data_IF_841801542090
#
_entry.id   IF_841801542090
#
_cell.length_a   1.000
_cell.length_b   1.000
_cell.length_c   1.000
_cell.angle_alpha   90.00
_cell.angle_beta   90.00
_cell.angle_gamma   90.00
#
_symmetry.space_group_name_H-M   'P 1'
#
loop_
_entity.id
_entity.type
_entity.pdbx_description
1 polymer ?
#
# COMPACT_ATOMS: atom_id res chain seq x y z
N UNK A 1 1.93 27.37 -6.34
CA UNK A 1 0.56 26.83 -6.12
C UNK A 1 1.05 25.45 -5.39
N UNK A 2 1.44 25.84 -3.97
CA UNK A 2 2.17 24.87 -3.25
C UNK A 2 1.30 23.76 -2.92
N UNK A 3 1.81 22.55 -2.93
CA UNK A 3 1.28 21.27 -2.84
C UNK A 3 1.73 20.96 -1.58
N UNK A 4 0.74 21.25 -0.36
CA UNK A 4 0.92 21.37 0.95
C UNK A 4 0.62 19.39 0.87
N UNK A 5 2.01 19.22 1.35
CA UNK A 5 2.19 17.42 2.09
C UNK A 5 1.45 17.25 3.17
N UNK A 6 0.76 15.87 3.17
CA UNK A 6 -0.59 15.45 3.84
C UNK A 6 0.26 15.26 5.13
N UNK A 7 -0.78 16.01 6.03
CA UNK A 7 -0.80 15.50 7.90
C UNK A 7 0.73 15.03 8.40
N UNK A 8 1.51 15.49 8.07
CA UNK A 8 2.55 16.11 9.29
C UNK A 8 2.10 17.26 9.26
N UNK A 9 1.67 18.14 10.20
CA UNK A 9 1.73 19.48 10.96
C UNK A 9 3.12 19.69 10.62
N UNK A 10 3.40 20.96 9.99
CA UNK A 10 5.12 21.96 9.74
C UNK A 10 5.67 21.46 11.27
N UNK A 11 6.81 21.04 11.13
CA UNK A 11 7.45 20.76 12.82
C UNK A 11 7.05 21.97 12.91
N UNK A 12 6.02 21.78 14.50
CA UNK A 12 6.34 23.05 15.76
C UNK A 12 7.37 23.09 15.91
N UNK A 13 7.52 24.96 15.81
CA UNK A 13 8.31 25.29 16.06
C UNK A 13 9.10 24.67 17.67
N UNK A 14 10.14 24.58 17.88
CA UNK A 14 10.71 23.83 19.09
C UNK A 14 10.15 24.96 20.38
N UNK A 15 9.75 24.60 21.22
CA UNK A 15 9.44 25.11 22.10
C UNK A 15 10.88 26.57 22.36
N UNK A 16 10.80 27.75 22.62
CA UNK A 16 11.15 28.90 22.54
C UNK A 16 12.92 28.78 22.57
N UNK A 17 13.39 27.92 23.16
CA UNK A 17 14.65 27.71 23.76
C UNK A 17 14.74 26.35 23.68
N UNK A 18 14.62 25.29 23.06
CA UNK A 18 14.83 23.99 22.84
C UNK A 18 16.02 23.81 21.74
N UNK A 19 17.12 23.14 22.35
CA UNK A 19 17.87 22.76 20.93
C UNK A 19 17.97 21.25 20.43
N UNK A 20 17.94 21.27 18.78
CA UNK A 20 17.69 19.96 18.29
C UNK A 20 18.60 19.27 17.82
N UNK A 21 18.72 18.17 18.05
CA UNK A 21 19.67 16.99 17.73
C UNK A 21 18.95 16.06 16.56
N UNK A 22 19.45 15.89 15.57
CA UNK A 22 19.11 15.28 14.55
C UNK A 22 19.91 13.71 13.98
N UNK A 23 19.31 12.56 14.09
CA UNK A 23 18.93 11.74 13.62
C UNK A 23 18.68 10.56 12.27
N UNK A 24 19.55 9.98 11.53
CA UNK A 24 19.02 9.23 10.88
C UNK A 24 19.60 7.47 11.07
N UNK A 25 18.55 6.72 10.51
CA UNK A 25 18.72 4.94 11.21
C UNK A 25 18.35 4.60 9.68
N UNK A 26 19.81 3.77 9.15
CA UNK A 26 19.66 2.86 8.54
C UNK A 26 19.19 1.58 9.03
N UNK A 27 18.05 1.20 8.44
CA UNK A 27 17.80 -0.28 9.21
C UNK A 27 17.96 -1.54 7.73
N UNK A 28 18.95 -2.68 8.69
CA UNK A 28 18.93 -3.57 7.74
C UNK A 28 19.12 -4.55 9.19
N UNK A 29 18.90 -6.42 8.29
CA UNK A 29 18.85 -7.33 9.04
C UNK A 29 19.84 -7.38 9.63
N UNK A 30 21.29 -7.22 9.64
CA UNK A 30 22.56 -7.35 10.29
C UNK A 30 23.01 -6.62 11.28
N UNK A 31 22.71 -5.02 10.85
CA UNK A 31 22.92 -4.07 11.98
C UNK A 31 22.43 -2.80 11.70
N UNK A 32 21.97 -1.97 12.23
CA UNK A 32 21.68 -0.89 12.36
C UNK A 32 22.60 0.18 12.60
N UNK A 33 22.68 1.02 11.51
CA UNK A 33 23.68 2.31 11.75
C UNK A 33 22.59 3.79 11.88
N UNK A 34 23.31 4.17 12.52
CA UNK A 34 22.61 5.66 13.41
C UNK A 34 24.07 6.80 12.88
N UNK A 35 23.26 7.42 12.03
CA UNK A 35 24.20 8.89 11.74
C UNK A 35 23.53 9.98 12.77
N UNK A 36 24.18 10.92 13.22
CA UNK A 36 23.71 11.95 14.41
C UNK A 36 24.21 13.41 14.14
N UNK A 37 23.69 14.46 14.02
CA UNK A 37 24.38 15.71 13.88
C UNK A 37 23.99 16.00 15.25
N UNK A 38 24.78 16.89 16.15
CA UNK A 38 24.57 17.34 17.18
C UNK A 38 24.89 19.14 16.90
N UNK A 39 23.61 20.31 17.73
CA UNK A 39 24.12 21.33 17.72
C UNK A 39 25.67 21.69 17.81
N UNK A 40 26.34 21.55 18.58
CA UNK A 40 27.40 21.82 18.90
C UNK A 40 28.82 21.16 18.11
N UNK A 41 28.36 20.54 16.79
CA UNK A 41 29.49 19.94 15.98
C UNK A 41 28.67 20.14 14.15
N UNK A 42 29.52 20.40 13.73
CA UNK A 42 29.44 20.12 12.23
C UNK A 42 30.09 18.79 11.68
N UNK A 43 30.41 18.13 12.55
CA UNK A 43 30.90 16.31 12.53
C UNK A 43 29.58 15.78 12.88
N UNK A 44 29.17 14.85 11.22
CA UNK A 44 28.44 13.69 11.64
C UNK A 44 29.08 12.84 12.54
N UNK A 45 28.35 12.40 13.55
CA UNK A 45 28.57 10.86 14.26
C UNK A 45 27.74 9.54 13.75
N UNK A 46 28.40 8.63 13.89
CA UNK A 46 28.27 7.53 13.35
C UNK A 46 28.41 6.33 14.66
N UNK A 47 27.27 5.54 14.98
CA UNK A 47 26.72 4.24 15.69
C UNK A 47 26.73 3.13 14.65
N UNK A 48 27.15 2.11 15.55
CA UNK A 48 26.61 1.03 14.79
C UNK A 48 26.11 -0.02 15.86
N UNK A 49 25.09 -0.78 15.83
CA UNK A 49 23.96 -1.11 16.79
C UNK A 49 23.74 -2.59 16.38
N UNK A 50 23.60 -3.90 17.10
CA UNK A 50 22.97 -5.06 16.13
C UNK A 50 21.48 -4.59 15.45
N UNK A 51 21.35 -5.23 14.80
CA UNK A 51 19.89 -5.29 14.35
C UNK A 51 18.93 -5.52 15.33
N UNK A 52 17.93 -4.93 15.47
CA UNK A 52 16.77 -4.78 16.25
C UNK A 52 17.14 -4.52 17.76
N UNK A 53 18.08 -4.20 17.94
CA UNK A 53 18.27 -3.98 19.44
C UNK A 53 17.65 -2.22 19.42
N UNK A 54 16.90 -2.38 19.83
CA UNK A 54 16.38 -1.25 20.48
C UNK A 54 16.34 -0.39 21.46
N UNK A 55 16.41 -1.33 22.61
CA UNK A 55 16.76 -0.72 23.96
C UNK A 55 18.11 -0.46 23.46
N UNK A 56 19.54 -0.97 23.30
CA UNK A 56 20.75 0.20 22.85
C UNK A 56 20.47 1.41 21.89
N UNK A 57 20.01 1.31 20.92
CA UNK A 57 19.24 2.58 20.23
C UNK A 57 18.78 4.19 21.42
N UNK A 58 17.74 2.69 22.24
CA UNK A 58 17.02 4.17 23.22
C UNK A 58 18.34 4.73 24.11
N UNK A 59 18.66 3.57 24.47
CA UNK A 59 19.78 4.20 25.42
C UNK A 59 21.04 5.28 24.83
N UNK A 60 21.80 4.80 23.61
CA UNK A 60 22.17 6.22 22.93
C UNK A 60 21.48 7.25 22.09
N UNK A 61 20.20 7.09 22.48
CA UNK A 61 19.33 8.62 22.27
C UNK A 61 19.41 9.30 23.82
N UNK A 62 19.64 8.27 24.84
CA UNK A 62 19.52 9.16 25.89
C UNK A 62 20.76 9.85 26.51
N UNK A 63 21.71 8.84 26.48
CA UNK A 63 22.90 9.30 26.24
C UNK A 63 23.75 10.40 25.81
N UNK A 64 22.95 10.86 24.07
CA UNK A 64 23.26 11.94 23.43
C UNK A 64 22.09 13.17 23.97
N UNK A 65 21.47 12.58 24.46
CA UNK A 65 20.44 13.87 25.14
C UNK A 65 21.17 14.47 26.24
N UNK A 66 21.36 13.38 27.27
CA UNK A 66 21.96 13.70 28.20
C UNK A 66 23.22 14.44 28.36
N UNK A 67 24.21 14.60 27.37
CA UNK A 67 25.39 15.15 27.12
C UNK A 67 25.43 16.36 26.45
N UNK A 68 24.38 16.42 25.46
CA UNK A 68 24.22 17.65 24.97
C UNK A 68 22.72 18.82 26.30
N UNK A 69 22.23 18.44 26.46
CA UNK A 69 21.42 18.90 27.56
C UNK A 69 22.87 19.68 28.66
N UNK A 70 23.87 18.66 29.03
CA UNK A 70 24.94 19.41 30.22
C UNK A 70 25.78 20.63 29.41
N UNK A 71 26.27 20.19 28.14
CA UNK A 71 27.15 21.10 27.48
C UNK A 71 26.30 22.32 26.68
N UNK A 72 25.12 22.63 26.66
CA UNK A 72 24.14 23.55 26.27
C UNK A 72 23.38 24.50 27.29
N UNK A 73 23.36 23.31 28.50
CA UNK A 73 22.46 24.06 29.61
C UNK A 73 20.79 24.13 29.33
N UNK A 74 20.67 23.69 28.08
CA UNK A 74 19.33 23.75 27.26
C UNK A 74 18.35 22.62 26.77
N UNK A 75 17.42 22.47 27.25
CA UNK A 75 16.40 21.15 26.80
C UNK A 75 16.43 20.53 25.38
N UNK A 76 16.79 19.71 25.05
CA UNK A 76 17.20 18.93 24.06
C UNK A 76 16.07 18.35 23.07
N UNK A 77 15.59 18.60 22.07
CA UNK A 77 14.48 17.76 20.81
C UNK A 77 15.84 16.65 20.08
N UNK A 78 14.90 15.28 20.45
CA UNK A 78 15.49 14.77 19.68
C UNK A 78 15.18 14.25 18.41
N UNK A 79 14.77 14.57 17.09
CA UNK A 79 14.55 14.39 16.26
C UNK A 79 14.96 13.28 15.01
N UNK A 80 14.44 12.26 14.75
CA UNK A 80 15.10 11.09 13.78
C UNK A 80 14.07 10.76 12.80
N UNK A 81 14.80 9.71 11.70
CA UNK A 81 14.16 9.69 10.33
C UNK A 81 14.99 8.04 9.81
N UNK A 82 13.56 7.37 9.26
CA UNK A 82 14.41 6.26 8.83
C UNK A 82 12.97 6.08 7.34
N UNK A 83 13.84 4.90 6.48
CA UNK A 83 12.92 4.68 5.10
C UNK A 83 12.08 3.69 5.65
N UNK A 84 11.25 4.01 4.92
CA UNK A 84 9.59 2.91 5.23
C UNK A 84 10.42 1.57 4.68
N UNK A 85 10.25 0.39 5.18
CA UNK A 85 10.90 -0.82 4.73
C UNK A 85 10.26 -1.76 5.43
N UNK A 86 10.88 -3.25 5.25
CA UNK A 86 10.45 -4.27 6.06
C UNK A 86 10.31 -4.18 7.73
N UNK A 87 10.63 -3.49 8.28
CA UNK A 87 9.87 -3.51 9.39
C UNK A 87 9.30 -2.65 9.90
N UNK A 88 8.57 -2.35 8.65
CA UNK A 88 6.75 -1.12 9.18
C UNK A 88 7.17 -0.13 10.52
N UNK A 89 6.22 0.09 10.80
CA UNK A 89 5.86 1.49 11.80
C UNK A 89 6.06 0.97 13.09
N UNK A 90 6.65 0.18 13.59
CA UNK A 90 6.90 -0.42 15.52
C UNK A 90 7.51 0.59 15.81
N UNK A 91 8.79 0.56 14.81
CA UNK A 91 10.06 1.17 15.57
C UNK A 91 9.82 3.09 15.86
N UNK A 92 8.78 3.59 14.72
CA UNK A 92 8.34 4.95 14.79
C UNK A 92 7.50 5.01 15.91
N UNK A 93 6.57 4.31 16.09
CA UNK A 93 5.60 4.37 17.63
C UNK A 93 6.56 4.04 19.29
N UNK A 94 7.75 3.46 19.04
CA UNK A 94 8.69 3.57 20.14
C UNK A 94 9.30 4.51 20.33
N UNK A 95 9.93 5.29 19.19
CA UNK A 95 10.49 6.70 19.33
C UNK A 95 9.73 7.67 19.98
N UNK A 96 8.43 7.53 18.97
CA UNK A 96 7.20 8.81 20.00
C UNK A 96 6.65 8.44 21.03
N UNK A 97 6.63 7.55 21.81
CA UNK A 97 6.30 6.87 22.78
C UNK A 97 7.33 7.20 23.86
N UNK A 98 9.01 7.30 23.02
CA UNK A 98 9.86 7.82 24.34
C UNK A 98 10.17 9.66 24.00
N UNK A 99 9.22 10.04 23.68
CA UNK A 99 9.31 11.91 22.86
C UNK A 99 10.72 11.76 22.56
N UNK A 100 10.89 10.75 21.13
CA UNK A 100 11.78 11.01 20.34
C UNK A 100 10.77 11.31 19.06
N UNK A 101 10.56 12.79 18.45
CA UNK A 101 10.33 12.85 17.16
C UNK A 101 10.15 11.92 16.11
N UNK A 102 9.36 11.49 15.39
CA UNK A 102 10.29 10.07 14.07
C UNK A 102 9.53 10.46 12.59
N UNK A 103 10.09 10.39 11.91
CA UNK A 103 9.28 10.67 10.33
C UNK A 103 10.22 9.27 9.54
N UNK A 104 8.81 8.60 9.14
CA UNK A 104 9.08 7.48 8.20
C UNK A 104 8.84 7.86 6.98
N UNK A 105 10.37 7.64 6.40
CA UNK A 105 10.21 8.54 4.46
C UNK A 105 10.24 7.54 3.31
N UNK A 106 9.57 7.95 2.44
CA UNK A 106 9.16 6.82 1.31
C UNK A 106 10.36 6.78 0.54
N UNK A 107 11.26 5.61 0.12
CA UNK A 107 12.88 5.54 -0.41
C UNK A 107 12.03 5.93 -2.01
N UNK A 108 11.29 5.72 -2.48
CA UNK A 108 10.85 6.46 -4.04
C UNK A 108 11.17 8.23 -4.07
N UNK A 109 10.85 8.89 -3.39
CA UNK A 109 10.87 10.07 -2.77
C UNK A 109 12.36 10.57 -2.68
N UNK A 110 13.16 10.30 -2.07
CA UNK A 110 14.89 10.59 -2.05
C UNK A 110 15.08 10.87 -3.33
N UNK A 111 16.17 11.78 -3.05
CA UNK A 111 17.01 12.58 -4.82
C UNK A 111 18.24 11.65 -4.36
N UNK A 112 18.14 10.34 -4.97
CA UNK A 112 19.50 9.58 -5.07
C UNK A 112 20.53 10.74 -6.28
N UNK A 113 21.70 10.73 -5.80
CA UNK A 113 22.60 11.24 -6.84
C UNK A 113 22.97 9.91 -8.08
N UNK A 114 22.59 10.41 -9.30
CA UNK A 114 22.87 9.41 -10.49
C UNK A 114 23.83 8.90 -10.73
N UNK A 115 25.25 9.55 -10.24
CA UNK A 115 26.34 9.51 -10.30
C UNK A 115 27.18 8.77 -9.12
N UNK A 116 26.62 8.45 -8.31
CA UNK A 116 27.10 7.72 -7.23
C UNK A 116 26.40 6.30 -7.13
N UNK A 117 25.48 5.60 -7.95
CA UNK A 117 25.01 4.43 -8.57
C UNK A 117 25.97 3.35 -8.66
N UNK A 118 26.97 3.25 -8.74
CA UNK A 118 27.73 2.03 -7.87
C UNK A 118 28.29 2.27 -6.78
N UNK A 119 28.36 2.72 -5.74
CA UNK A 119 28.95 3.21 -4.30
C UNK A 119 27.61 3.27 -3.64
N UNK A 120 27.04 1.97 -3.69
CA UNK A 120 25.65 2.54 -2.52
C UNK A 120 26.11 1.39 -1.24
N UNK A 121 26.57 1.96 0.16
CA UNK A 121 26.96 1.35 1.06
C UNK A 121 26.03 2.71 2.37
N UNK A 122 25.56 1.51 3.06
CA UNK A 122 24.62 1.86 4.10
C UNK A 122 24.99 2.99 5.18
N UNK A 123 26.54 3.25 4.63
CA UNK A 123 26.94 4.24 5.61
C UNK A 123 26.32 5.97 4.38
N UNK A 124 26.47 5.70 3.05
CA UNK A 124 26.28 6.43 2.52
C UNK A 124 25.18 6.91 2.59
N UNK A 125 24.29 5.80 2.50
CA UNK A 125 22.51 6.02 2.90
C UNK A 125 22.06 6.97 3.89
N UNK A 126 22.89 6.31 4.95
CA UNK A 126 22.12 6.93 6.22
C UNK A 126 22.46 8.47 6.25
N UNK A 127 23.77 9.15 5.69
CA UNK A 127 24.44 10.32 6.00
C UNK A 127 22.61 11.21 4.43
N UNK A 128 23.02 10.55 3.25
CA UNK A 128 21.61 11.29 3.10
C UNK A 128 20.51 11.28 3.36
N UNK A 129 19.94 10.45 4.43
CA UNK A 129 18.96 10.92 5.09
C UNK A 129 19.08 11.85 6.28
N UNK A 130 20.09 12.03 6.90
CA UNK A 130 20.22 12.60 7.72
C UNK A 130 20.80 14.19 7.25
N UNK A 131 21.34 14.81 6.13
CA UNK A 131 20.99 15.69 5.40
C UNK A 131 19.79 16.15 4.85
N UNK A 132 18.81 15.40 4.32
CA UNK A 132 17.69 15.12 4.25
C UNK A 132 16.45 15.56 5.10
N UNK A 133 17.04 14.80 6.42
CA UNK A 133 15.91 15.44 7.32
C UNK A 133 16.62 16.83 7.94
N UNK A 134 17.61 17.52 7.73
CA UNK A 134 18.16 18.57 8.50
C UNK A 134 17.46 19.73 7.16
N UNK A 135 17.61 19.22 5.89
CA UNK A 135 16.70 20.11 5.05
C UNK A 135 15.54 20.58 4.90
N UNK A 136 14.80 19.26 5.15
CA UNK A 136 13.46 19.42 6.01
C UNK A 136 12.88 20.43 6.95
N UNK A 137 13.83 20.07 7.69
CA UNK A 137 13.65 20.65 9.39
C UNK A 137 13.71 21.82 8.69
N UNK A 138 14.95 22.84 8.05
CA UNK A 138 14.94 23.96 7.73
C UNK A 138 13.86 24.61 6.49
N UNK A 139 12.69 23.55 6.37
CA UNK A 139 11.11 24.13 5.63
C UNK A 139 12.04 24.37 4.52
N UNK A 140 12.97 23.38 3.75
CA UNK A 140 13.44 23.40 2.10
C UNK A 140 12.02 22.59 1.49
N UNK A 141 11.64 23.10 0.44
CA UNK A 141 10.43 22.45 0.12
C UNK A 141 11.17 21.14 -0.72
N UNK A 142 10.41 20.10 -1.03
CA UNK A 142 9.91 18.87 -1.81
C UNK A 142 11.25 18.34 -1.59
N UNK A 143 11.93 18.16 -0.73
CA UNK A 143 13.28 17.11 0.17
C UNK A 143 12.51 15.86 -0.23
N UNK A 144 11.53 15.11 0.80
CA UNK A 144 11.21 13.97 0.25
C UNK A 144 9.74 13.81 0.59
N UNK A 145 9.01 12.64 0.76
CA UNK A 145 7.98 12.41 1.18
C UNK A 145 7.90 11.60 2.20
N UNK A 146 6.99 12.27 3.37
CA UNK A 146 7.07 11.39 4.37
C UNK A 146 5.97 10.31 4.33
N UNK A 147 5.91 9.37 5.08
CA UNK A 147 4.96 8.07 4.71
C UNK A 147 4.16 8.37 6.11
N UNK A 148 2.38 7.93 5.79
CA UNK A 148 1.60 8.31 6.64
C UNK A 148 1.82 6.97 7.13
N UNK A 149 1.79 7.33 8.95
CA UNK A 149 2.21 6.13 9.57
C UNK A 149 0.78 5.92 10.22
N UNK A 150 0.17 4.57 9.81
CA UNK A 150 -1.35 3.99 10.62
C UNK A 150 -1.74 4.19 11.63
N UNK A 151 -2.39 4.22 12.22
CA UNK A 151 -2.81 3.48 13.82
C UNK A 151 -2.74 2.03 14.02
N UNK A 152 -2.64 1.37 15.17
CA UNK A 152 -2.31 0.45 15.31
C UNK A 152 -3.55 -0.69 14.58
N UNK A 153 -5.04 0.20 14.83
CA UNK A 153 -5.99 -0.33 14.20
C UNK A 153 -6.26 -0.40 12.93
N UNK A 154 -6.16 0.92 12.60
CA UNK A 154 -5.98 0.93 10.63
C UNK A 154 -4.99 -0.02 9.86
N UNK A 155 -3.78 -0.48 10.50
CA UNK A 155 -2.95 -1.49 9.88
C UNK A 155 -3.48 -3.19 10.24
N UNK A 156 -4.72 -3.54 11.40
CA UNK A 156 -5.28 -4.18 11.57
C UNK A 156 -6.28 -4.73 10.60
N UNK A 157 -7.23 -3.37 10.09
CA UNK A 157 -8.47 -3.08 9.12
C UNK A 157 -7.84 -4.20 8.11
N UNK A 158 -6.29 -3.87 7.82
CA UNK A 158 -6.23 -4.17 6.08
C UNK A 158 -5.26 -5.86 6.39
N UNK A 159 -5.82 -6.42 7.28
CA UNK A 159 -5.15 -7.92 7.48
C UNK A 159 -5.76 -8.59 6.65
N UNK A 160 -7.57 -8.36 6.75
CA UNK A 160 -8.28 -9.41 6.36
C UNK A 160 -8.06 -9.36 4.40
N UNK A 161 -8.19 -8.20 3.83
CA UNK A 161 -8.65 -8.16 2.99
C UNK A 161 -6.83 -8.28 2.28
N UNK A 162 -5.92 -8.24 2.91
CA UNK A 162 -3.88 -8.62 2.29
C UNK A 162 -4.18 -9.97 2.43
N UNK A 163 -4.37 -10.70 3.72
CA UNK A 163 -4.43 -12.30 3.62
C UNK A 163 -5.12 -12.45 2.46
N UNK A 164 -6.77 -12.50 2.36
CA UNK A 164 -7.45 -13.24 1.36
C UNK A 164 -6.58 -13.05 0.15
N UNK A 165 -5.98 -11.86 -0.57
CA UNK A 165 -5.31 -11.52 -1.71
C UNK A 165 -4.06 -12.48 -1.59
N UNK A 166 -3.94 -12.75 -0.69
CA UNK A 166 -2.40 -13.76 -0.53
C UNK A 166 -3.34 -15.56 -1.09
N UNK A 167 -4.10 -15.64 -0.47
CA UNK A 167 -5.03 -16.83 -0.51
C UNK A 167 -5.35 -17.22 -2.14
N UNK A 168 -5.81 -16.32 -2.68
CA UNK A 168 -6.14 -15.91 -3.83
C UNK A 168 -5.27 -16.13 -5.25
N UNK A 169 -3.91 -15.67 -4.43
CA UNK A 169 -2.39 -16.27 -5.56
C UNK A 169 -2.53 -17.65 -5.27
N UNK A 170 -1.97 -18.20 -3.93
CA UNK A 170 -2.34 -19.51 -3.23
C UNK A 170 -2.97 -20.53 -4.29
N UNK A 171 -3.96 -20.39 -4.01
CA UNK A 171 -5.57 -20.92 -4.90
C UNK A 171 -4.96 -21.18 -6.78
N UNK A 172 -4.65 -20.39 -6.95
CA UNK A 172 -3.83 -19.97 -8.57
C UNK A 172 -2.92 -20.58 -9.10
N UNK A 173 -1.62 -20.67 -7.95
CA UNK A 173 -0.26 -21.28 -8.04
C UNK A 173 -1.15 -22.92 -7.97
N UNK A 174 -1.85 -23.56 -7.16
CA UNK A 174 -2.16 -24.82 -7.05
C UNK A 174 -2.73 -25.32 -8.05
N UNK A 175 -3.94 -24.33 -8.69
CA UNK A 175 -4.66 -24.58 -9.75
C UNK A 175 -3.59 -25.01 -11.04
N UNK A 176 -2.89 -23.50 -11.01
CA UNK A 176 -2.08 -23.86 -12.41
C UNK A 176 -0.99 -24.88 -12.28
N UNK A 177 -0.29 -25.46 -10.95
CA UNK A 177 0.59 -26.61 -10.99
C UNK A 177 -0.32 -27.68 -11.42
N UNK A 178 -1.13 -28.24 -10.74
CA UNK A 178 -1.93 -29.19 -11.23
C UNK A 178 -2.05 -29.47 -12.42
N UNK A 179 -2.88 -28.51 -13.22
CA UNK A 179 -3.02 -28.17 -14.84
C UNK A 179 -1.39 -28.22 -15.38
N UNK A 180 -0.80 -27.78 -14.82
CA UNK A 180 1.25 -27.82 -15.50
C UNK A 180 1.34 -29.32 -15.62
N UNK A 181 1.01 -30.00 -14.29
CA UNK A 181 1.32 -31.63 -14.39
C UNK A 181 0.44 -32.51 -14.76
N UNK A 182 -0.45 -32.24 -15.16
CA UNK A 182 -1.48 -33.09 -16.82
C UNK A 182 -1.15 -32.69 -18.06
N UNK A 183 -0.42 -31.08 -18.46
CA UNK A 183 -0.29 -30.97 -19.69
C UNK A 183 0.73 -31.78 -20.50
N UNK A 184 1.51 -32.38 -19.63
CA UNK A 184 2.42 -32.98 -19.90
C UNK A 184 2.74 -33.95 -20.43
N UNK A 185 1.20 -34.69 -20.00
CA UNK A 185 0.59 -35.91 -20.52
C UNK A 185 -0.38 -36.00 -21.48
N UNK A 186 -0.83 -34.46 -21.81
CA UNK A 186 -2.10 -34.33 -22.99
C UNK A 186 -2.93 -34.14 -22.57
N UNK A 187 -3.42 -33.78 -21.39
CA UNK A 187 -4.71 -33.39 -20.31
C UNK A 187 -4.69 -31.84 -20.15
N UNK A 188 -5.68 -31.79 -21.06
CA UNK A 188 -6.12 -29.85 -20.87
C UNK A 188 -7.43 -29.46 -20.13
N UNK A 189 -8.44 -30.53 -19.94
CA UNK A 189 -9.88 -30.27 -19.61
C UNK A 189 -10.26 -30.60 -18.13
N UNK A 190 -9.12 -30.92 -17.47
CA UNK A 190 -9.27 -30.99 -16.11
C UNK A 190 -9.26 -30.18 -15.37
N UNK A 191 -10.25 -29.81 -14.50
CA UNK A 191 -11.04 -28.24 -13.79
C UNK A 191 -10.71 -28.89 -12.24
N UNK A 192 -9.49 -28.49 -11.55
CA UNK A 192 -9.36 -28.57 -10.21
C UNK A 192 -10.26 -28.05 -9.57
N UNK A 193 -11.26 -27.32 -9.48
CA UNK A 193 -12.22 -26.60 -8.66
C UNK A 193 -13.55 -27.36 -8.72
N UNK A 194 -13.53 -28.05 -9.57
CA UNK A 194 -15.10 -29.11 -9.93
C UNK A 194 -14.71 -29.80 -8.22
N UNK A 195 -16.24 -29.65 -8.16
CA UNK A 195 -16.74 -30.73 -6.57
C UNK A 195 -16.38 -32.35 -7.22
N UNK A 196 -16.32 -32.87 -8.48
CA UNK A 196 -15.61 -33.83 -8.71
C UNK A 196 -14.72 -34.75 -9.26
N UNK A 197 -13.76 -33.41 -8.67
CA UNK A 197 -12.22 -33.06 -9.30
C UNK A 197 -11.25 -34.55 -9.06
N UNK A 198 -11.59 -35.45 -7.68
CA UNK A 198 -11.32 -35.96 -7.31
C UNK A 198 -11.32 -37.47 -8.03
N UNK A 199 -12.72 -37.79 -8.07
CA UNK A 199 -13.13 -38.85 -9.30
C UNK A 199 -12.66 -38.73 -10.42
N UNK A 200 -12.57 -37.64 -10.72
CA UNK A 200 -12.34 -37.25 -12.63
C UNK A 200 -10.92 -37.76 -12.68
N UNK A 201 -9.45 -37.47 -11.65
CA UNK A 201 -8.40 -37.76 -11.43
C UNK A 201 -8.46 -39.38 -11.62
N UNK A 202 -9.13 -40.05 -10.97
CA UNK A 202 -8.98 -41.38 -11.07
C UNK A 202 -9.24 -42.11 -12.30
N UNK A 203 -10.28 -41.00 -12.81
CA UNK A 203 -10.49 -41.42 -14.31
C UNK A 203 -10.18 -41.21 -15.39
N UNK A 204 -8.82 -39.99 -15.45
CA UNK A 204 -7.69 -39.10 -15.98
C UNK A 204 -7.15 -40.78 -17.04
N UNK A 205 -6.66 -40.29 -18.39
CA UNK A 205 -5.96 -41.41 -19.25
C UNK A 205 -4.79 -40.04 -20.12
N UNK A 206 -3.51 -40.49 -20.21
CA UNK A 206 -2.82 -39.96 -20.29
C UNK A 206 -3.57 -39.69 -22.45
N UNK A 207 -2.50 -38.64 -23.06
CA UNK A 207 -2.73 -38.64 -24.56
C UNK A 207 -2.80 -40.10 -25.16
N UNK A 208 -2.25 -40.58 -24.72
CA UNK A 208 -1.79 -42.19 -25.19
C UNK A 208 -2.24 -43.10 -25.02
N UNK A 209 -3.86 -43.29 -23.99
CA UNK A 209 -4.52 -43.73 -23.44
C UNK A 209 -4.27 -44.31 -22.55
N UNK A 210 -2.56 -44.45 -21.70
CA UNK A 210 -2.21 -44.93 -20.45
C UNK A 210 -3.14 -44.37 -19.31
N UNK A 211 -3.05 -44.98 -18.04
CA UNK A 211 -3.56 -44.57 -17.02
C UNK A 211 -2.65 -43.68 -16.36
N UNK A 212 -2.16 -42.55 -15.46
CA UNK A 212 -1.77 -41.84 -14.52
C UNK A 212 -0.92 -42.84 -13.83
N UNK A 213 0.54 -42.30 -13.40
CA UNK A 213 1.43 -42.96 -12.66
C UNK A 213 0.97 -43.15 -11.47
N UNK A 214 1.09 -43.82 -10.75
CA UNK A 214 0.63 -43.78 -9.37
C UNK A 214 1.21 -42.41 -8.28
N UNK A 215 2.84 -42.06 -8.96
CA UNK A 215 3.07 -41.15 -8.08
C UNK A 215 2.89 -39.77 -8.65
N UNK A 216 2.41 -39.85 -9.59
CA UNK A 216 2.12 -38.43 -9.99
C UNK A 216 0.35 -38.02 -9.80
N UNK A 217 -0.39 -39.28 -9.39
CA UNK A 217 -1.82 -38.64 -9.16
C UNK A 217 -1.59 -38.80 -7.41
N UNK A 218 -0.56 -39.38 -6.86
CA UNK A 218 -0.54 -39.15 -5.44
C UNK A 218 -0.38 -37.50 -5.09
N UNK A 219 0.88 -36.96 -6.53
CA UNK A 219 1.31 -35.97 -6.30
C UNK A 219 0.19 -35.07 -6.78
N UNK A 220 -0.91 -34.90 -7.20
CA UNK A 220 -2.04 -34.74 -7.66
C UNK A 220 -3.04 -34.71 -6.43
N UNK A 221 -2.90 -35.41 -5.91
CA UNK A 221 -4.08 -35.54 -4.66
C UNK A 221 -3.78 -34.65 -3.55
N UNK A 222 -2.48 -34.49 -3.18
CA UNK A 222 -1.53 -33.77 -2.92
C UNK A 222 -1.69 -32.20 -2.35
N UNK A 223 -1.74 -31.99 -3.84
CA UNK A 223 -1.86 -30.54 -4.51
C UNK A 223 -3.19 -29.74 -4.18
N UNK A 224 -4.24 -30.86 -4.45
CA UNK A 224 -5.67 -30.93 -4.63
C UNK A 224 -6.14 -30.46 -2.89
N UNK A 225 -5.31 -31.64 -2.05
CA UNK A 225 -5.37 -31.11 -0.66
C UNK A 225 -5.25 -29.50 -0.11
N UNK A 226 -4.09 -29.43 -0.82
CA UNK A 226 -3.70 -27.73 -0.42
C UNK A 226 -4.71 -27.13 -0.72
N UNK A 227 -5.28 -26.88 -1.92
CA UNK A 227 -6.07 -26.47 -2.71
C UNK A 227 -7.55 -26.24 -2.25
N UNK A 228 -7.88 -27.64 -1.44
CA UNK A 228 -9.11 -27.81 -0.45
C UNK A 228 -9.01 -26.43 0.70
N UNK A 229 -7.82 -26.97 1.61
CA UNK A 229 -7.17 -26.04 2.59
C UNK A 229 -7.45 -24.35 2.73
N UNK A 230 -6.77 -24.04 1.40
CA UNK A 230 -6.61 -22.65 0.95
C UNK A 230 -8.31 -22.11 0.73
N UNK A 231 -9.00 -22.78 -0.13
CA UNK A 231 -10.30 -22.54 0.14
C UNK A 231 -11.10 -22.17 1.10
N UNK A 232 -11.02 -23.28 2.13
CA UNK A 232 -11.73 -23.09 3.15
C UNK A 232 -11.46 -22.17 3.54
N UNK A 233 -10.38 -21.30 3.98
CA UNK A 233 -9.16 -20.13 4.68
C UNK A 233 -10.11 -19.21 4.01
N UNK A 234 -10.04 -18.83 3.00
CA UNK A 234 -10.66 -18.12 1.83
C UNK A 234 -12.23 -17.54 2.26
N UNK A 235 -12.83 -18.45 2.83
CA UNK A 235 -14.57 -18.94 3.05
C UNK A 235 -14.35 -18.01 4.51
N UNK A 236 -13.32 -18.53 5.21
CA UNK A 236 -13.38 -18.07 7.06
C UNK A 236 -13.07 -16.88 6.81
N UNK A 237 -12.41 -15.93 5.98
CA UNK A 237 -11.80 -14.52 5.90
C UNK A 237 -13.35 -13.97 5.24
N UNK A 238 -13.96 -14.53 4.18
CA UNK A 238 -15.09 -13.57 3.53
C UNK A 238 -16.06 -13.81 4.82
N UNK A 239 -16.28 -14.68 5.45
CA UNK A 239 -17.19 -14.93 6.66
C UNK A 239 -17.12 -13.69 7.67
N UNK A 240 -15.60 -13.77 8.19
CA UNK A 240 -15.49 -12.89 8.71
C UNK A 240 -15.51 -11.16 8.39
N UNK A 241 -15.21 -10.74 6.81
CA UNK A 241 -15.08 -9.71 6.70
C UNK A 241 -16.60 -9.49 6.46
N UNK A 242 -17.19 -10.53 5.93
CA UNK A 242 -18.88 -9.78 5.62
C UNK A 242 -19.72 -9.75 7.02
N UNK A 243 -19.32 -10.48 8.39
CA UNK A 243 -19.55 -10.07 9.74
C UNK A 243 -18.99 -8.46 9.66
N UNK A 244 -18.24 -8.47 9.67
CA UNK A 244 -17.94 -6.66 9.58
C UNK A 244 -18.58 -5.66 9.21
N UNK A 245 -19.00 -6.06 7.74
CA UNK A 245 -19.49 -5.01 6.92
C UNK A 245 -21.01 -5.04 7.14
N UNK A 246 -21.52 -6.08 7.95
CA UNK A 246 -22.88 -6.21 8.24
C UNK A 246 -23.17 -5.70 9.75
N UNK A 247 -22.11 -5.66 10.99
CA UNK A 247 -22.37 -5.04 11.84
C UNK A 247 -22.47 -3.46 11.98
N UNK A 248 -23.80 -2.87 12.83
CA UNK A 248 -24.09 -1.86 12.78
C UNK A 248 -23.20 -0.74 13.55
N UNK A 249 -22.56 0.00 13.01
CA UNK A 249 -21.53 0.58 13.96
C UNK A 249 -22.20 1.92 14.45
N UNK A 250 -22.45 2.23 15.23
CA UNK A 250 -22.88 3.28 16.45
C UNK A 250 -21.67 5.15 15.77
N UNK A 251 -20.37 4.52 15.76
CA UNK A 251 -19.62 5.30 15.61
C UNK A 251 -19.41 6.59 14.86
N UNK A 252 -19.06 7.22 14.37
CA UNK A 252 -18.98 8.66 13.54
C UNK A 252 -17.42 8.44 12.59
N UNK A 253 -17.30 8.09 11.42
CA UNK A 253 -16.05 8.04 10.70
C UNK A 253 -14.66 6.71 11.41
N UNK A 254 -15.53 5.62 11.42
CA UNK A 254 -14.67 4.22 11.95
C UNK A 254 -14.79 3.65 10.07
N UNK A 255 -14.18 2.83 10.35
CA UNK A 255 -13.42 2.49 9.05
C UNK A 255 -14.99 1.23 8.70
N UNK A 256 -15.59 0.66 10.14
CA UNK A 256 -16.84 0.35 9.26
C UNK A 256 -17.90 1.02 8.63
N UNK A 257 -17.74 2.28 9.23
CA UNK A 257 -19.08 3.32 8.73
C UNK A 257 -18.71 3.26 7.73
N UNK A 258 -17.36 3.59 7.48
CA UNK A 258 -16.86 3.83 5.37
C UNK A 258 -17.30 2.29 4.65
N UNK A 259 -17.06 1.37 5.37
CA UNK A 259 -17.59 0.20 4.78
C UNK A 259 -18.70 0.39 4.27
N UNK A 260 -19.89 0.15 5.06
CA UNK A 260 -21.32 0.19 5.48
C UNK A 260 -21.74 1.00 4.51
N UNK A 261 -21.06 2.91 4.15
CA UNK A 261 -21.99 3.26 3.16
C UNK A 261 -21.14 2.86 1.57
N UNK A 262 -19.74 2.36 1.47
CA UNK A 262 -19.81 2.21 0.21
C UNK A 262 -20.71 0.91 -0.35
N UNK A 263 -21.25 -0.14 0.80
CA UNK A 263 -21.32 -1.12 0.12
C UNK A 263 -22.94 -1.21 0.36
N UNK A 264 -23.63 -0.04 0.53
CA UNK A 264 -25.07 0.36 -0.16
C UNK A 264 -25.40 1.11 -1.44
N UNK A 265 -23.83 1.37 -2.44
CA UNK A 265 -23.79 1.54 -3.55
C UNK A 265 -24.25 0.44 -4.49
N UNK A 266 -25.17 0.29 -5.36
CA UNK A 266 -24.95 -1.03 -6.35
C UNK A 266 -23.99 -1.10 -6.99
N UNK A 267 -22.90 -2.36 -7.27
CA UNK A 267 -21.75 -2.50 -7.35
C UNK A 267 -20.81 -2.31 -6.82
N UNK A 268 -21.12 -1.77 -5.67
CA UNK A 268 -19.80 -2.20 -4.62
C UNK A 268 -20.35 -3.30 -3.59
N UNK A 269 -19.77 -4.49 -3.50
CA UNK A 269 -19.46 -5.40 -2.63
C UNK A 269 -18.68 -5.17 -1.53
N UNK A 270 -18.88 -5.81 -0.45
CA UNK A 270 -17.93 -6.26 0.69
C UNK A 270 -16.40 -6.03 0.74
N UNK A 271 -15.83 -6.61 -0.15
CA UNK A 271 -14.79 -7.01 -0.81
C UNK A 271 -14.35 -5.80 -1.24
N UNK A 272 -15.11 -5.22 -2.03
CA UNK A 272 -14.35 -4.02 -2.64
C UNK A 272 -13.88 -2.50 -1.71
N UNK A 273 -15.25 -2.36 -0.87
CA UNK A 273 -15.63 -1.63 0.29
C UNK A 273 -14.52 -1.75 1.26
N UNK A 274 -14.33 -3.13 1.56
CA UNK A 274 -13.17 -3.29 2.90
C UNK A 274 -11.68 -2.96 1.70
N UNK A 275 -11.61 -3.16 0.63
CA UNK A 275 -10.30 -2.74 0.48
C UNK A 275 -10.09 -1.39 0.07
N UNK A 276 -11.21 -0.74 -0.07
CA UNK A 276 -11.24 0.61 -0.70
C UNK A 276 -10.51 1.56 1.07
N UNK A 277 -11.61 0.87 2.01
CA UNK A 277 -11.12 1.49 3.41
C UNK A 277 -10.05 1.48 3.08
N UNK A 278 -9.75 0.43 3.51
CA UNK A 278 -8.29 -0.33 4.33
C UNK A 278 -6.91 0.25 3.35
N UNK A 279 -7.18 0.44 2.14
CA UNK A 279 -6.20 0.74 1.22
C UNK A 279 -5.72 2.20 0.69
N UNK A 280 -6.91 3.08 1.19
CA UNK A 280 -7.27 4.48 0.48
C UNK A 280 -7.90 5.27 1.59
N UNK A 281 -9.01 4.56 1.97
CA UNK A 281 -10.03 4.92 2.89
C UNK A 281 -9.57 5.55 4.19
N UNK A 282 -8.94 4.81 4.38
CA UNK A 282 -8.26 4.99 6.15
C UNK A 282 -7.70 6.15 6.42
N UNK A 283 -7.44 7.03 5.51
CA UNK A 283 -6.80 8.48 5.88
C UNK A 283 -7.49 8.98 4.64
N UNK A 284 -7.11 10.33 5.41
CA UNK A 284 -7.71 12.31 4.55
C UNK A 284 -6.80 12.35 3.69
N UNK A 285 -7.03 13.06 2.78
CA UNK A 285 -6.65 13.70 1.64
C UNK A 285 -7.11 15.32 1.73
N UNK A 286 -6.31 16.18 1.21
CA UNK A 286 -6.39 17.29 0.88
C UNK A 286 -6.88 17.91 -0.10
N UNK A 287 -6.22 17.31 -1.37
CA UNK A 287 -7.53 17.10 -2.65
C UNK A 287 -7.62 15.97 -3.85
N UNK A 288 -8.30 16.22 -4.15
CA UNK A 288 -8.53 15.06 -5.53
C UNK A 288 -7.49 14.56 -6.19
N UNK A 289 -6.23 15.85 -6.53
CA UNK A 289 -4.81 14.88 -6.91
C UNK A 289 -4.24 14.70 -6.43
N UNK A 290 -3.82 14.41 -4.89
CA UNK A 290 -3.41 14.12 -4.05
C UNK A 290 -4.02 12.59 -3.72
N UNK A 291 -4.69 12.46 -3.75
CA UNK A 291 -5.98 11.18 -3.88
C UNK A 291 -5.73 10.66 -5.16
N UNK A 292 -5.55 10.52 -6.32
CA UNK A 292 -5.80 10.33 -7.93
C UNK A 292 -4.04 9.48 -8.01
N UNK A 293 -3.15 10.37 -7.04
CA UNK A 293 -1.79 10.29 -7.59
C UNK A 293 -1.09 8.84 -6.03
N UNK A 294 -1.67 9.35 -4.97
CA UNK A 294 -1.59 8.16 -4.39
C UNK A 294 -2.08 6.84 -4.88
N UNK A 295 -3.28 6.83 -5.40
CA UNK A 295 -3.45 5.62 -6.08
C UNK A 295 -3.06 5.02 -7.71
N UNK A 296 -1.90 5.98 -8.05
CA UNK A 296 -1.48 5.77 -9.24
C UNK A 296 -2.09 5.62 -10.88
N UNK A 297 -3.16 6.88 -10.41
CA UNK A 297 -4.28 7.17 -11.46
C UNK A 297 -4.13 8.31 -12.10
N UNK A 298 -2.82 9.12 -11.91
CA UNK A 298 -2.64 10.38 -12.56
C UNK A 298 -1.97 10.06 -14.11
N UNK A 299 -2.08 10.79 -14.98
CA UNK A 299 -1.66 11.21 -15.90
C UNK A 299 0.11 11.41 -16.01
N UNK A 300 0.81 10.26 -16.76
CA UNK A 300 2.60 10.55 -16.49
C UNK A 300 2.41 11.52 -17.91
N UNK A 301 2.97 12.70 -18.04
CA UNK A 301 3.24 13.52 -19.28
C UNK A 301 4.58 13.50 -19.33
N UNK A 302 5.70 12.84 -20.47
CA UNK A 302 6.67 13.58 -20.84
C UNK A 302 6.99 14.52 -21.65
N UNK A 303 7.60 15.66 -20.88
CA UNK A 303 7.52 16.73 -22.00
C UNK A 303 9.16 16.98 -22.05
N UNK A 304 9.71 17.30 -22.97
CA UNK A 304 11.19 17.46 -23.44
C UNK A 304 11.32 18.52 -24.59
N UNK A 305 11.25 20.06 -24.42
CA UNK A 305 11.47 20.72 -25.88
C UNK A 305 9.92 20.91 -25.91
N UNK A 306 10.23 20.44 -27.54
CA UNK A 306 8.83 20.62 -28.70
C UNK A 306 8.29 19.06 -28.16
N UNK A 307 8.74 18.13 -27.70
CA UNK A 307 8.19 16.88 -27.73
C UNK A 307 7.25 16.83 -26.30
N UNK A 308 6.22 16.46 -26.63
CA UNK A 308 4.77 15.68 -25.68
C UNK A 308 4.32 14.74 -25.91
N UNK A 309 4.79 13.52 -25.20
CA UNK A 309 4.14 12.09 -25.06
C UNK A 309 3.60 12.11 -24.27
N UNK A 310 1.93 11.84 -24.06
CA UNK A 310 0.86 10.95 -22.81
C UNK A 310 2.19 9.02 -22.80
N UNK A 311 2.86 8.96 -21.75
CA UNK A 311 2.81 7.70 -21.09
C UNK A 311 1.52 6.93 -20.44
N UNK A 312 0.63 7.62 -20.28
CA UNK A 312 -0.51 6.90 -19.60
C UNK A 312 -0.58 7.49 -18.28
N UNK A 313 -0.56 6.40 -17.11
CA UNK A 313 -0.57 6.27 -15.65
C UNK A 313 0.71 6.39 -15.02
N UNK A 314 0.77 7.10 -13.91
CA UNK A 314 2.05 6.94 -13.44
C UNK A 314 2.58 5.49 -12.76
N UNK A 315 1.51 4.71 -13.12
CA UNK A 315 1.22 3.36 -12.16
C UNK A 315 2.12 3.80 -10.73
N UNK A 316 2.47 4.37 -10.12
CA UNK A 316 3.32 4.79 -8.88
C UNK A 316 2.01 5.02 -7.62
N UNK A 317 2.42 4.60 -6.50
CA UNK A 317 1.48 4.10 -5.16
C UNK A 317 0.75 2.79 -5.03
N UNK A 318 -0.40 3.04 -4.69
CA UNK A 318 -1.18 1.48 -4.28
C UNK A 318 -1.64 1.13 -5.44
N UNK A 319 -0.99 -0.30 -5.98
CA UNK A 319 -1.05 -0.87 -6.91
C UNK A 319 -2.51 -1.98 -6.88
N UNK A 320 -2.52 -1.80 -5.31
CA UNK A 320 -4.20 -2.87 -4.82
C UNK A 320 -5.05 -2.12 -5.03
N UNK A 321 -4.99 -0.94 -4.30
CA UNK A 321 -6.35 -0.16 -5.08
C UNK A 321 -6.33 0.32 -6.30
N UNK A 322 -5.12 0.94 -7.15
CA UNK A 322 -5.24 1.10 -8.24
C UNK A 322 -6.00 -0.46 -9.44
N UNK A 323 -5.71 -1.60 -8.78
CA UNK A 323 -6.29 -2.94 -9.07
C UNK A 323 -8.46 -2.42 -9.35
N UNK A 324 -8.43 -2.65 -8.34
CA UNK A 324 -10.06 -2.47 -7.23
C UNK A 324 -10.36 -1.43 -8.05
N UNK A 325 -9.78 -0.38 -8.12
CA UNK A 325 -10.64 0.73 -9.00
C UNK A 325 -10.96 0.52 -10.12
N UNK A 326 -10.08 -0.07 -11.17
CA UNK A 326 -10.24 -0.30 -12.32
C UNK A 326 -11.64 -1.35 -12.76
N UNK A 327 -11.12 -2.47 -11.78
CA UNK A 327 -12.49 -3.23 -11.69
C UNK A 327 -13.69 -3.43 -11.14
N UNK A 328 -13.36 -2.01 -10.51
CA UNK A 328 -14.90 -1.24 -9.80
C UNK A 328 -15.43 -0.77 -11.05
N UNK A 329 -15.08 -0.30 -11.97
CA UNK A 329 -15.19 1.09 -12.72
C UNK A 329 -15.86 -0.19 -13.84
N UNK A 330 -15.33 -1.21 -14.29
CA UNK A 330 -15.79 -1.85 -15.15
C UNK A 330 -17.29 -3.00 -14.71
N UNK A 331 -17.58 -3.14 -13.28
CA UNK A 331 -18.62 -3.24 -12.50
C UNK A 331 -19.32 -2.04 -12.40
N UNK A 332 -19.08 -1.00 -12.11
CA UNK A 332 -20.44 0.33 -12.08
C UNK A 332 -20.71 0.66 -13.20
N UNK A 333 -20.56 0.10 -15.04
CA UNK A 333 -20.64 0.42 -16.09
C UNK A 333 -21.82 -0.36 -16.21
N UNK A 334 -21.46 -1.39 -15.84
CA UNK A 334 -22.44 -3.33 -15.68
C UNK A 334 -23.43 -2.66 -15.04
N UNK A 335 -23.67 -2.46 -13.63
CA UNK A 335 -24.57 -2.40 -13.14
C UNK A 335 -25.42 -0.92 -12.66
N UNK A 336 -24.63 0.47 -13.14
CA UNK A 336 -24.85 1.63 -12.94
C UNK A 336 -25.17 2.56 -14.61
N UNK A 337 -25.67 1.71 -15.52
CA UNK A 337 -25.45 2.24 -16.63
C UNK A 337 -25.80 3.24 -17.30
N UNK A 338 -27.16 3.86 -16.39
CA UNK A 338 -27.49 4.92 -16.84
C UNK A 338 -26.78 6.55 -15.51
N UNK A 339 -26.02 6.07 -15.15
CA UNK A 339 -24.79 7.27 -14.43
C UNK A 339 -24.27 8.01 -15.67
N UNK A 340 -24.11 9.12 -15.28
CA UNK A 340 -23.56 10.18 -15.91
C UNK A 340 -21.59 9.51 -16.16
N UNK A 341 -21.44 9.29 -15.77
CA UNK A 341 -19.76 8.10 -15.66
C UNK A 341 -20.28 6.94 -16.81
N UNK A 342 -21.01 6.38 -17.09
CA UNK A 342 -21.79 5.30 -17.60
C UNK A 342 -21.96 6.21 -18.90
N UNK A 343 -22.72 7.17 -19.11
CA UNK A 343 -22.90 7.88 -20.36
C UNK A 343 -21.64 8.43 -20.96
N UNK A 344 -20.98 8.80 -20.27
CA UNK A 344 -19.73 9.81 -20.73
C UNK A 344 -18.47 8.83 -20.88
N UNK A 345 -18.37 7.16 -20.50
CA UNK A 345 -17.91 6.14 -21.02
C UNK A 345 -18.18 6.00 -22.70
N UNK A 346 -19.94 5.69 -22.08
CA UNK A 346 -20.15 5.17 -23.86
C UNK A 346 -19.97 6.29 -24.97
N UNK A 347 -20.56 7.32 -24.98
CA UNK A 347 -20.17 8.35 -25.61
C UNK A 347 -18.27 8.79 -26.02
N UNK A 348 -17.83 8.41 -25.23
CA UNK A 348 -16.16 8.67 -25.41
C UNK A 348 -15.68 7.82 -26.22
N UNK A 349 -15.56 6.52 -26.16
CA UNK A 349 -15.92 5.21 -27.08
C UNK A 349 -16.54 4.82 -27.74
N UNK A 350 -17.89 4.90 -27.69
CA UNK A 350 -18.40 4.39 -29.10
C UNK A 350 -18.30 3.29 -29.66
N UNK A 351 -18.28 3.14 -31.07
CA UNK A 351 -18.15 1.55 -31.31
C UNK A 351 -16.44 1.49 -31.57
N UNK A 352 -15.41 2.13 -31.19
CA UNK A 352 -13.82 2.22 -30.76
C UNK A 352 -13.72 1.31 -29.84
N UNK A 353 -12.84 0.23 -29.92
CA UNK A 353 -12.57 -1.07 -29.57
C UNK A 353 -10.56 -0.99 -28.96
N UNK A 354 -9.93 -1.76 -28.23
CA UNK A 354 -8.92 -1.92 -27.72
C UNK A 354 -8.47 -0.59 -27.22
N UNK A 355 -7.41 0.02 -27.48
CA UNK A 355 -6.99 1.47 -26.75
C UNK A 355 -7.62 2.50 -26.25
N UNK A 356 -8.16 2.67 -26.95
CA UNK A 356 -9.34 3.59 -26.28
C UNK A 356 -10.00 3.04 -24.81
N UNK A 357 -11.10 2.18 -25.28
CA UNK A 357 -11.71 1.77 -24.28
C UNK A 357 -10.69 1.16 -23.23
N UNK A 358 -9.49 0.92 -22.66
CA UNK A 358 -8.54 0.90 -22.03
C UNK A 358 -8.11 1.92 -21.38
N UNK A 359 -7.90 3.12 -22.00
CA UNK A 359 -7.78 4.30 -21.58
C UNK A 359 -8.94 4.97 -20.46
N UNK A 360 -9.78 5.10 -21.55
CA UNK A 360 -11.13 5.59 -21.18
C UNK A 360 -11.75 5.15 -19.78
N UNK A 361 -11.69 3.37 -19.79
CA UNK A 361 -11.68 2.56 -18.13
C UNK A 361 -11.32 3.35 -16.82
N UNK A 362 -9.53 3.48 -17.31
CA UNK A 362 -8.61 4.04 -16.39
C UNK A 362 -9.09 5.43 -16.03
N UNK A 363 -9.93 6.49 -16.64
CA UNK A 363 -10.30 7.92 -16.32
C UNK A 363 -11.91 7.55 -16.03
N UNK A 364 -13.00 6.47 -16.28
CA UNK A 364 -13.56 6.11 -15.40
C UNK A 364 -13.23 5.70 -13.56
N UNK A 365 -12.18 5.29 -13.68
CA UNK A 365 -11.63 4.80 -12.31
C UNK A 365 -10.94 5.58 -11.13
N UNK A 366 -10.79 6.58 -12.31
CA UNK A 366 -10.10 7.83 -11.29
C UNK A 366 -11.37 8.65 -10.81
N UNK A 367 -12.43 8.94 -12.12
CA UNK A 367 -13.85 10.06 -11.59
C UNK A 367 -14.46 9.19 -10.80
N UNK A 368 -14.80 8.04 -10.45
CA UNK A 368 -15.59 7.28 -9.82
C UNK A 368 -14.36 7.09 -8.47
N UNK A 369 -13.15 6.78 -8.29
CA UNK A 369 -12.32 7.00 -6.87
C UNK A 369 -13.03 8.51 -5.95
N UNK A 370 -12.79 9.60 -6.87
CA UNK A 370 -13.17 10.89 -6.57
C UNK A 370 -14.05 11.09 -6.08
N UNK A 371 -15.87 10.50 -7.14
CA UNK A 371 -16.78 10.64 -6.46
C UNK A 371 -16.97 9.81 -5.12
N UNK A 372 -16.67 8.45 -5.11
CA UNK A 372 -16.87 7.10 -3.66
C UNK A 372 -15.98 8.34 -2.65
N UNK A 373 -14.84 9.74 -2.47
CA UNK A 373 -14.25 9.83 -1.04
C UNK A 373 -15.10 10.85 -0.86
N UNK A 374 -15.59 11.96 -1.97
CA UNK A 374 -16.31 12.53 -1.60
C UNK A 374 -17.86 12.43 -0.99
N UNK A 375 -18.22 11.13 -1.73
CA UNK A 375 -19.50 10.91 -1.23
C UNK A 375 -18.90 10.51 0.75
N UNK A 376 -17.53 9.40 0.93
CA UNK A 376 -17.81 9.57 2.44
C UNK A 376 -17.17 10.54 3.06
N UNK A 377 -16.67 12.37 2.53
CA UNK A 377 -16.54 13.00 3.52
C UNK A 377 -17.87 14.03 3.54
N UNK A 378 -18.78 13.58 2.85
CA UNK A 378 -19.99 14.89 2.51
C UNK A 378 -21.09 13.97 2.59
N UNK A 379 -21.02 12.63 2.56
CA UNK A 379 -22.46 11.89 2.61
C UNK A 379 -23.25 11.95 1.45
N UNK A 380 -22.75 12.66 0.39
CA UNK A 380 -23.46 13.10 -0.84
C UNK A 380 -23.47 11.61 -2.14
N UNK A 381 -24.49 11.20 -2.16
CA UNK A 381 -24.28 9.89 -2.60
C UNK A 381 -23.89 10.63 -4.79
N UNK A 382 -22.88 9.46 -4.82
CA UNK A 382 -22.47 10.54 -6.44
C UNK A 382 -23.58 10.44 -7.22
N UNK A 383 -23.43 11.52 -8.37
CA UNK A 383 -24.73 11.76 -8.95
C UNK A 383 -25.22 10.57 -9.79
N UNK A 384 -26.31 10.43 -10.00
CA UNK A 384 -26.92 9.22 -10.94
C UNK A 384 -27.14 8.01 -10.14
N UNK A 385 -26.08 7.80 -8.77
CA UNK A 385 -25.68 6.27 -8.38
C UNK A 385 -26.90 5.57 -8.08
N UNK A 386 -27.40 4.14 -8.40
CA UNK A 386 -28.65 3.84 -7.52
C UNK A 386 -27.74 2.65 -6.08
N UNK A 387 -28.68 3.36 -5.29
CA UNK A 387 -28.47 1.93 -3.97
C UNK A 387 -29.23 0.81 -3.95
N UNK A 388 -28.55 0.38 -3.07
CA UNK A 388 -29.24 -1.39 -2.96
C UNK A 388 -30.79 -0.77 -2.32
N UNK A 389 -31.51 -1.87 -2.63
CA UNK A 389 -33.03 -1.56 -1.74
C UNK A 389 -32.39 -2.55 -0.35
#
# INVERSE_FOLDING_TARGET
MEARTVNNPPPAAPHDDAVRCVLAIELSKKSWIVAVNTPSSEKISRYTLEACDWKELLKLCERIRTRIARELKKDVELVSCYEAGYDGFWLHRLLEAHGIRNYVIDPASLQVDRRARRAKTDHVDVELLLRSLMAHLRGEPKVWSVVYVPSVAEEDDRRLHRERGRLINERIQHVNRIKGLLAIHGIYDYQPLRRDRMQQLERLRTADGRTLSPRLKAEIRRELQRLELVIGMIKTIEAERDAIASTKTETEHTSGKKIQDLVKIKSIGPEFATTLVGEVFYRSFDNRKQLASYVGLTPAHFQSGAMCRDQGISKAGNAKARTVMVELAWLWLRHQPDSPLSVWFRERVGKLKGRIRRITIVAVARKLLIALWRYLETGLVPTGAALKV
#
